data_IF_301088013364
#
_entry.id   IF_301088013364
#
_cell.length_a   1.000
_cell.length_b   1.000
_cell.length_c   1.000
_cell.angle_alpha   90.00
_cell.angle_beta   90.00
_cell.angle_gamma   90.00
#
_symmetry.space_group_name_H-M   'P 1'
#
loop_
_entity.id
_entity.type
_entity.pdbx_description
1 polymer ?
#
# COMPACT_ATOMS: atom_id res chain seq x y z
N UNK A 1 -7.60 -17.60 -7.08
CA UNK A 1 -7.60 -16.39 -7.13
C UNK A 1 -6.37 -15.71 -7.07
N UNK A 2 -5.40 -15.33 -8.01
CA UNK A 2 -4.00 -15.21 -8.19
C UNK A 2 -3.94 -13.72 -6.70
N UNK A 3 -3.41 -13.79 -5.82
CA UNK A 3 -2.79 -12.51 -4.76
C UNK A 3 -2.53 -11.27 -5.47
N UNK A 4 -2.61 -11.44 -6.97
CA UNK A 4 -2.02 -10.19 -7.57
C UNK A 4 -2.76 -9.14 -7.92
N UNK A 5 -4.07 -9.25 -7.60
CA UNK A 5 -4.85 -8.55 -8.25
C UNK A 5 -6.08 -8.53 -7.43
N UNK A 6 -6.36 -7.10 -6.64
CA UNK A 6 -7.47 -7.10 -5.66
C UNK A 6 -8.36 -5.98 -5.56
N UNK A 7 -9.73 -6.33 -5.56
CA UNK A 7 -10.79 -5.50 -5.92
C UNK A 7 -10.91 -4.36 -3.95
N UNK A 8 -10.55 -2.92 -4.47
CA UNK A 8 -10.84 -2.17 -3.57
C UNK A 8 -12.10 -1.50 -3.92
N UNK A 9 -13.08 -1.39 -2.34
CA UNK A 9 -14.28 -0.08 -2.56
C UNK A 9 -15.33 -0.77 -3.41
N UNK A 10 -14.92 -2.03 -4.22
CA UNK A 10 -15.59 -2.79 -5.17
C UNK A 10 -15.53 -2.11 -6.49
N UNK A 11 -14.74 -1.41 -6.67
CA UNK A 11 -14.63 -0.08 -7.54
C UNK A 11 -12.66 0.57 -8.40
N UNK A 12 -12.04 -0.79 -7.76
CA UNK A 12 -10.56 -0.22 -8.09
C UNK A 12 -10.06 -1.32 -8.04
N UNK A 13 -9.32 -1.93 -8.89
CA UNK A 13 -8.27 -3.08 -9.04
C UNK A 13 -7.00 -2.38 -8.46
N UNK A 14 -6.49 -3.27 -7.81
CA UNK A 14 -4.74 -2.73 -6.91
C UNK A 14 -4.39 -4.15 -7.57
N UNK A 15 -3.54 -3.94 -8.62
CA UNK A 15 -2.19 -4.85 -8.96
C UNK A 15 -1.15 -4.80 -8.43
N UNK A 16 -0.56 -5.48 -7.43
CA UNK A 16 0.72 -5.45 -6.56
C UNK A 16 2.34 -5.34 -7.20
N UNK A 17 1.51 -6.06 -8.54
CA UNK A 17 2.99 -6.64 -9.21
C UNK A 17 3.34 -5.51 -10.05
N UNK A 18 1.87 -4.96 -11.04
CA UNK A 18 2.12 -3.95 -11.78
C UNK A 18 2.27 -2.50 -10.63
N UNK A 19 2.38 -2.36 -9.20
CA UNK A 19 2.02 -1.49 -8.54
C UNK A 19 0.86 -0.35 -9.12
N UNK A 20 0.02 -0.60 -9.57
CA UNK A 20 -1.16 0.34 -9.88
C UNK A 20 -2.66 0.12 -9.54
N UNK A 21 -3.69 1.19 -9.37
CA UNK A 21 -4.59 1.27 -9.19
C UNK A 21 -5.13 1.42 -10.23
N UNK A 22 -6.64 0.67 -10.67
CA UNK A 22 -7.30 0.57 -11.55
C UNK A 22 -8.80 0.99 -11.32
N UNK A 23 -9.46 1.95 -11.88
CA UNK A 23 -10.56 2.29 -11.67
C UNK A 23 -11.17 2.81 -13.27
N UNK A 24 -11.66 1.77 -13.61
CA UNK A 24 -12.67 2.43 -15.37
C UNK A 24 -11.37 1.77 -16.19
N UNK A 25 -11.41 3.20 -16.85
CA UNK A 25 -10.04 3.07 -18.11
C UNK A 25 -9.10 4.44 -16.92
N UNK A 26 -9.05 4.79 -15.98
CA UNK A 26 -8.17 5.39 -15.33
C UNK A 26 -7.18 4.52 -14.65
N UNK A 27 -5.63 4.43 -15.03
CA UNK A 27 -4.40 3.55 -14.30
C UNK A 27 -3.52 4.52 -14.06
N UNK A 28 -3.38 4.47 -12.35
CA UNK A 28 -2.43 5.30 -11.80
C UNK A 28 -1.54 4.30 -11.12
N UNK A 29 -0.46 4.60 -11.50
CA UNK A 29 1.00 4.07 -10.87
C UNK A 29 1.14 4.70 -9.65
N UNK A 30 1.51 3.85 -8.62
CA UNK A 30 1.65 3.96 -7.27
C UNK A 30 3.25 3.50 -6.14
N UNK A 31 3.40 4.13 -5.63
CA UNK A 31 5.29 3.81 -5.32
C UNK A 31 4.88 2.39 -3.78
N UNK A 32 6.10 2.45 -4.04
CA UNK A 32 6.14 1.02 -3.51
C UNK A 32 5.78 0.77 -2.00
N UNK A 33 6.08 1.96 -1.18
CA UNK A 33 5.59 2.17 0.15
C UNK A 33 4.05 2.17 -0.15
N UNK A 34 3.12 3.04 -0.80
CA UNK A 34 1.60 2.83 -0.77
C UNK A 34 0.94 1.27 -1.18
N UNK A 35 2.38 0.98 -2.12
CA UNK A 35 1.94 -0.45 -2.89
C UNK A 35 2.15 -1.71 -1.40
N UNK A 36 2.77 -1.34 -0.20
CA UNK A 36 3.55 -2.34 0.80
C UNK A 36 2.21 -1.96 2.11
N UNK A 37 1.61 -0.84 1.54
CA UNK A 37 0.62 0.21 2.75
C UNK A 37 -0.61 -0.82 2.38
N UNK A 38 -1.16 -0.97 0.90
CA UNK A 38 -2.32 -1.48 0.62
C UNK A 38 -2.58 -3.41 1.11
N UNK A 39 -0.84 -3.59 0.63
CA UNK A 39 -0.79 -4.90 1.29
C UNK A 39 -0.34 -5.31 2.22
N UNK A 40 -0.55 -4.21 3.28
CA UNK A 40 -0.40 -4.56 4.97
C UNK A 40 -2.21 -4.33 5.45
N UNK A 41 -2.66 -3.33 4.51
CA UNK A 41 -4.48 -3.51 5.03
C UNK A 41 -4.86 -4.87 4.05
N UNK A 42 -4.89 -5.31 3.48
CA UNK A 42 -4.90 -6.58 2.82
C UNK A 42 -5.21 -7.87 3.60
N UNK A 43 -3.71 -7.72 4.52
CA UNK A 43 -3.32 -8.87 5.33
C UNK A 43 -3.99 -8.68 6.81
N UNK A 44 -4.30 -7.33 7.03
CA UNK A 44 -5.46 -7.27 8.28
C UNK A 44 -4.43 -6.58 8.99
N UNK A 45 -3.63 -6.07 8.63
CA UNK A 45 -2.18 -4.94 10.03
C UNK A 45 -2.63 -3.47 9.83
N UNK A 46 -3.00 -3.18 10.71
CA UNK A 46 -3.59 -2.08 11.39
C UNK A 46 -2.93 -1.11 11.93
N UNK A 47 -2.36 -2.10 13.10
CA UNK A 47 -1.20 -0.99 14.10
C UNK A 47 -0.46 -0.59 13.53
N UNK A 48 -0.16 0.71 14.01
CA UNK A 48 0.70 1.49 13.53
C UNK A 48 2.02 1.01 13.41
N UNK A 49 3.08 0.23 14.29
CA UNK A 49 3.70 -0.36 14.76
C UNK A 49 4.50 -1.21 13.45
N UNK A 50 3.45 -1.93 13.63
CA UNK A 50 3.09 -3.32 12.22
C UNK A 50 3.00 -2.33 10.82
N UNK A 51 2.48 -1.68 10.73
CA UNK A 51 2.57 -1.29 9.20
C UNK A 51 4.03 -0.64 9.22
N UNK A 52 4.23 -0.17 9.65
CA UNK A 52 5.85 0.73 10.15
C UNK A 52 7.19 -0.51 9.50
N UNK A 53 6.63 -1.34 10.55
CA UNK A 53 7.45 -2.90 10.33
C UNK A 53 7.59 -3.72 8.93
N UNK A 54 6.13 -3.31 8.41
CA UNK A 54 5.25 -4.37 6.97
C UNK A 54 5.85 -3.20 6.09
N UNK A 55 5.52 -1.98 5.70
CA UNK A 55 6.39 -1.24 4.90
C UNK A 55 7.61 -1.07 4.38
N UNK A 56 8.04 -0.58 5.28
CA UNK A 56 9.98 -0.56 5.35
C UNK A 56 11.11 -1.72 6.19
N UNK A 57 10.21 -3.25 6.05
CA UNK A 57 11.08 -3.99 6.59
C UNK A 57 11.90 -4.18 5.67
N UNK A 58 12.31 -3.88 5.07
CA UNK A 58 13.43 -4.25 3.46
C UNK A 58 14.30 -2.89 3.66
N UNK A 59 13.59 -1.67 3.64
CA UNK A 59 14.81 -0.45 3.79
C UNK A 59 15.80 -0.23 4.70
N UNK A 60 17.00 -0.44 4.71
CA UNK A 60 17.90 -0.54 5.74
C UNK A 60 18.31 1.17 6.27
N UNK A 61 16.71 1.71 6.81
CA UNK A 61 17.00 2.77 7.19
C UNK A 61 15.99 3.30 8.23
N UNK A 62 16.30 4.34 9.94
CA UNK A 62 15.22 5.34 10.24
C UNK A 62 14.41 4.93 9.78
N UNK A 63 13.01 4.72 10.18
CA UNK A 63 11.87 4.93 9.63
C UNK A 63 11.22 5.89 10.47
N UNK A 64 11.43 6.98 10.37
CA UNK A 64 10.61 8.60 11.28
C UNK A 64 9.20 7.95 11.27
N UNK A 65 8.55 8.25 12.00
CA UNK A 65 7.45 8.58 12.64
C UNK A 65 6.56 9.37 11.35
N UNK A 66 7.55 10.27 11.53
CA UNK A 66 6.73 11.41 10.24
C UNK A 66 6.67 10.90 8.86
N UNK A 67 7.02 9.98 8.36
CA UNK A 67 7.39 9.27 7.12
C UNK A 67 5.95 8.07 7.22
N UNK A 68 5.65 7.82 8.01
CA UNK A 68 3.97 7.14 8.16
C UNK A 68 3.27 8.13 7.54
N UNK A 69 3.31 9.06 8.25
CA UNK A 69 2.38 9.71 8.81
C UNK A 69 1.99 10.66 7.57
N UNK A 70 3.02 10.89 6.82
CA UNK A 70 3.47 11.24 5.35
C UNK A 70 2.30 10.31 4.69
N UNK A 71 2.87 8.88 4.26
CA UNK A 71 2.45 8.04 3.18
C UNK A 71 0.64 7.56 3.99
N UNK A 72 0.31 7.85 5.06
CA UNK A 72 -1.25 8.39 5.13
C UNK A 72 -1.64 8.86 4.60
N UNK A 73 -1.18 10.09 4.85
CA UNK A 73 -1.69 11.00 4.26
C UNK A 73 -1.49 11.50 3.21
N UNK A 74 -1.10 10.90 2.45
CA UNK A 74 -1.00 10.74 0.75
C UNK A 74 -2.13 9.76 0.43
N UNK A 75 -2.93 9.05 1.12
CA UNK A 75 -3.74 7.82 0.62
C UNK A 75 -4.79 8.30 1.29
N UNK A 76 -5.40 9.22 2.32
CA UNK A 76 -6.10 8.84 2.99
C UNK A 76 -6.68 10.79 2.17
#
# INVERSE_FOLDING_TARGET
>A
MDEKSLLIAKKVIFDSTKMTLTNGDKIIKISESETNLLLAFYRGIYKKEDIINFVWKNRAGCVSESSYYKLINQMA
#
